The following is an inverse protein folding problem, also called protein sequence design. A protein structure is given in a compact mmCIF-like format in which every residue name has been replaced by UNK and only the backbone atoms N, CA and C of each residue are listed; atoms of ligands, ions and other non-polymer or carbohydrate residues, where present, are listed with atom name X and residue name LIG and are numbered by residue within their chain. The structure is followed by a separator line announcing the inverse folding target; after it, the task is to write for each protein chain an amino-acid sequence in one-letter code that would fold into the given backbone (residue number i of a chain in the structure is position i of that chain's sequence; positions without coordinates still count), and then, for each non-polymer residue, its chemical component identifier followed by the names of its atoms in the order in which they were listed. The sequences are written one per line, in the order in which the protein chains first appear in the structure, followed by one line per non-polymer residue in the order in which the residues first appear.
data_IF_748941263452
#
_entry.id   IF_748941263452
#
_cell.length_a   1.000
_cell.length_b   1.000
_cell.length_c   1.000
_cell.angle_alpha   90.00
_cell.angle_beta   90.00
_cell.angle_gamma   90.00
#
_symmetry.space_group_name_H-M   'P 1'
#
loop_
_entity.id
_entity.type
_entity.pdbx_description
1 polymer ?
#
# COMPACT_ATOMS: atom_id res chain seq x y z
N UNK A 1 10.25 32.50 43.55
CA UNK A 1 10.24 32.06 42.25
C UNK A 1 9.95 31.13 41.54
N UNK A 2 8.72 30.78 41.03
CA UNK A 2 8.35 29.80 40.24
C UNK A 2 8.92 30.14 38.75
N UNK A 3 10.13 28.88 38.69
CA UNK A 3 10.60 28.79 37.12
C UNK A 3 9.22 27.73 36.50
N UNK A 4 8.72 28.87 35.48
CA UNK A 4 8.33 27.93 34.61
C UNK A 4 9.11 26.68 33.91
N UNK A 5 8.81 25.97 33.39
CA UNK A 5 9.41 24.97 32.49
C UNK A 5 8.52 24.79 31.18
N UNK A 6 8.97 25.73 30.10
CA UNK A 6 8.44 25.93 28.53
C UNK A 6 8.65 24.60 28.63
N UNK A 7 7.75 23.06 27.88
CA UNK A 7 8.32 22.90 26.87
C UNK A 7 8.17 22.81 25.87
N UNK A 8 9.39 23.30 25.00
CA UNK A 8 9.67 23.19 23.98
C UNK A 8 9.17 22.31 23.04
N UNK A 9 8.18 22.24 22.75
CA UNK A 9 7.18 20.96 21.73
C UNK A 9 8.37 21.34 20.25
N UNK A 10 8.93 20.22 19.95
CA UNK A 10 9.87 20.86 18.74
C UNK A 10 8.84 19.76 17.44
N UNK A 11 7.78 20.43 17.22
CA UNK A 11 7.09 20.24 16.19
C UNK A 11 8.34 19.95 14.55
N UNK A 12 8.45 18.47 14.53
CA UNK A 12 9.07 18.21 13.58
C UNK A 12 8.01 18.36 12.37
N UNK A 13 8.33 19.06 11.94
CA UNK A 13 7.53 19.63 10.44
C UNK A 13 8.06 18.31 9.17
N UNK A 14 7.78 17.06 9.52
CA UNK A 14 7.82 15.98 8.35
C UNK A 14 7.24 17.10 6.63
N UNK A 15 8.35 17.18 6.23
CA UNK A 15 8.26 17.38 4.83
C UNK A 15 8.31 16.69 3.80
N UNK A 16 6.82 16.16 3.55
CA UNK A 16 6.25 15.55 2.58
C UNK A 16 6.72 15.83 1.24
N UNK A 17 7.90 14.79 0.65
CA UNK A 17 8.57 14.68 -0.10
C UNK A 17 7.07 14.42 -1.57
N UNK A 18 6.88 15.09 -2.34
CA UNK A 18 5.63 15.05 -2.99
C UNK A 18 6.70 14.46 -4.27
N UNK A 19 5.90 13.63 -5.08
CA UNK A 19 6.28 13.54 -6.75
C UNK A 19 5.27 14.04 -7.69
N UNK A 20 5.77 14.91 -8.47
CA UNK A 20 5.04 15.43 -9.50
C UNK A 20 4.91 15.27 -10.63
N UNK A 21 3.82 15.15 -12.06
CA UNK A 21 3.94 15.58 -12.81
C UNK A 21 4.75 15.59 -13.96
N UNK A 22 5.66 16.69 -14.06
CA UNK A 22 6.23 16.87 -14.63
C UNK A 22 8.28 16.54 -14.42
N UNK A 23 7.89 15.72 -13.06
CA UNK A 23 9.37 14.99 -12.56
C UNK A 23 9.87 13.87 -13.44
N UNK A 24 10.99 13.77 -13.94
CA UNK A 24 11.60 12.67 -14.47
C UNK A 24 10.87 11.31 -13.39
N UNK A 25 10.70 10.57 -14.09
CA UNK A 25 10.42 9.05 -13.34
C UNK A 25 11.37 8.36 -13.23
N UNK A 26 12.46 8.18 -14.19
CA UNK A 26 13.47 7.49 -13.97
C UNK A 26 14.32 7.86 -12.57
N UNK A 27 14.83 9.13 -12.60
CA UNK A 27 14.99 9.68 -11.14
C UNK A 27 14.06 9.32 -10.11
N UNK A 28 13.07 9.50 -9.87
CA UNK A 28 12.16 9.24 -8.88
C UNK A 28 12.56 7.74 -8.53
N UNK A 29 12.94 6.90 -9.45
CA UNK A 29 12.99 5.31 -9.39
C UNK A 29 14.82 5.07 -8.76
N UNK A 30 15.41 5.65 -9.30
CA UNK A 30 16.97 5.91 -8.65
C UNK A 30 17.19 6.50 -7.15
N UNK A 31 16.16 7.14 -6.69
CA UNK A 31 16.06 7.99 -5.37
C UNK A 31 15.33 6.90 -4.57
N UNK A 32 14.62 5.92 -5.22
CA UNK A 32 13.21 5.54 -4.18
C UNK A 32 13.13 3.75 -5.18
N UNK A 33 14.19 2.94 -5.55
CA UNK A 33 13.77 2.16 -5.87
C UNK A 33 12.43 1.30 -5.54
N UNK A 34 12.08 1.36 -4.41
CA UNK A 34 10.39 0.65 -3.69
C UNK A 34 9.64 1.14 -4.54
N UNK A 35 9.80 1.90 -5.29
CA UNK A 35 8.15 2.58 -6.04
C UNK A 35 8.39 1.14 -7.02
N UNK A 36 9.44 0.67 -7.67
CA UNK A 36 9.19 -0.33 -9.24
C UNK A 36 8.05 -1.36 -8.82
N UNK A 37 7.53 -1.79 -7.96
CA UNK A 37 6.34 -2.37 -7.57
C UNK A 37 5.73 -1.86 -7.91
N UNK A 38 5.36 -0.67 -7.86
CA UNK A 38 4.18 0.37 -8.44
C UNK A 38 3.81 0.45 -10.03
N UNK A 39 5.47 0.88 -10.56
CA UNK A 39 5.17 0.32 -12.04
C UNK A 39 4.66 -0.49 -12.35
N UNK A 40 5.03 -1.83 -12.12
CA UNK A 40 5.34 -3.01 -12.58
C UNK A 40 3.34 -3.09 -12.45
N UNK A 41 2.80 -3.07 -11.25
CA UNK A 41 1.84 -3.21 -10.90
C UNK A 41 0.38 -2.07 -12.80
N UNK A 42 0.92 -0.97 -12.20
CA UNK A 42 0.29 -0.32 -13.79
C UNK A 42 0.57 -0.85 -15.57
N UNK A 43 1.48 -1.98 -14.95
CA UNK A 43 2.05 -2.21 -16.67
C UNK A 43 3.81 -1.25 -16.98
N UNK A 44 3.74 -0.65 -16.72
CA UNK A 44 4.60 0.29 -16.95
C UNK A 44 6.23 -0.49 -17.11
N UNK A 45 6.94 -0.38 -18.25
CA UNK A 45 8.01 -1.46 -18.61
C UNK A 45 9.29 -0.02 -18.02
N UNK A 46 10.61 -0.83 -17.82
CA UNK A 46 11.43 -0.20 -17.65
C UNK A 46 12.37 0.36 -18.98
N UNK A 47 12.81 1.30 -18.73
CA UNK A 47 13.85 2.13 -19.45
C UNK A 47 12.93 3.35 -20.48
N UNK A 48 12.97 3.79 -19.31
CA UNK A 48 12.15 5.32 -19.20
C UNK A 48 12.43 6.10 -19.77
N UNK A 49 13.79 6.58 -19.88
CA UNK A 49 14.74 7.47 -20.35
C UNK A 49 14.30 8.56 -19.52
N UNK A 50 14.45 10.50 -19.89
CA UNK A 50 14.19 11.24 -19.41
C UNK A 50 12.75 11.26 -19.78
N UNK A 51 12.00 10.65 -19.85
CA UNK A 51 10.32 10.91 -19.58
C UNK A 51 9.79 11.28 -18.08
N UNK A 52 8.88 12.42 -18.12
CA UNK A 52 8.52 12.76 -17.03
C UNK A 52 6.87 11.80 -16.75
N UNK A 53 6.39 11.94 -15.44
CA UNK A 53 5.05 11.10 -15.13
C UNK A 53 4.08 10.97 -15.66
N UNK A 54 4.15 12.17 -16.14
CA UNK A 54 2.74 12.66 -17.26
C UNK A 54 2.74 12.22 -18.74
N UNK A 55 3.87 12.00 -19.28
CA UNK A 55 4.91 10.97 -20.36
C UNK A 55 4.50 10.06 -20.46
N UNK A 56 4.94 9.52 -19.58
CA UNK A 56 4.74 7.72 -19.60
C UNK A 56 3.33 7.54 -19.19
N UNK A 57 2.48 7.68 -18.25
CA UNK A 57 1.23 7.76 -17.95
C UNK A 57 0.20 8.51 -19.54
N UNK A 58 0.71 9.38 -19.95
CA UNK A 58 -0.17 9.71 -21.43
C UNK A 58 0.35 7.97 -22.53
N UNK A 59 1.40 7.89 -22.53
CA UNK A 59 1.73 6.88 -23.29
C UNK A 59 1.66 5.61 -23.02
N UNK A 60 0.80 4.85 -22.04
CA UNK A 60 0.84 3.85 -21.56
C UNK A 60 -1.20 3.83 -21.50
N UNK A 61 -1.63 5.21 -21.70
CA UNK A 61 -2.97 4.95 -21.52
C UNK A 61 -3.58 5.35 -19.77
N UNK A 62 -2.91 5.82 -18.93
CA UNK A 62 -2.55 5.95 -17.60
C UNK A 62 -3.30 7.04 -17.22
N UNK A 63 -4.74 7.21 -16.21
CA UNK A 63 -4.73 8.09 -15.21
C UNK A 63 -3.62 8.77 -14.60
N UNK A 64 -3.09 9.92 -15.43
CA UNK A 64 -1.59 10.85 -14.16
C UNK A 64 -2.36 10.74 -12.62
N UNK A 65 -3.03 11.52 -12.67
CA UNK A 65 -4.10 12.35 -11.07
C UNK A 65 -3.81 10.71 -10.40
N UNK A 66 -4.53 9.77 -10.50
CA UNK A 66 -4.19 8.32 -9.90
C UNK A 66 -3.01 7.52 -9.57
N UNK A 67 -2.00 7.70 -10.85
CA UNK A 67 -0.81 7.24 -10.45
C UNK A 67 0.12 8.15 -9.74
N UNK A 68 -0.18 9.16 -9.52
CA UNK A 68 0.61 10.25 -8.93
C UNK A 68 0.54 9.95 -7.23
N UNK A 69 -1.03 10.05 -7.08
CA UNK A 69 -1.71 9.63 -5.66
C UNK A 69 -0.99 8.28 -5.30
N UNK A 70 -1.19 7.33 -5.97
CA UNK A 70 -0.10 5.78 -5.77
C UNK A 70 0.57 6.04 -5.67
N UNK A 71 1.70 6.69 -5.80
CA UNK A 71 3.35 7.12 -5.98
C UNK A 71 3.20 7.53 -4.48
N UNK A 72 2.50 8.67 -4.32
CA UNK A 72 2.77 9.60 -2.89
C UNK A 72 2.37 8.98 -2.01
N UNK A 73 1.20 8.39 -1.70
CA UNK A 73 1.14 7.64 -1.10
C UNK A 73 1.89 6.49 -0.27
N UNK A 74 2.91 5.67 -1.60
CA UNK A 74 3.59 4.63 -1.01
C UNK A 74 4.98 5.24 -0.61
N UNK A 75 5.06 6.70 -1.07
CA UNK A 75 6.54 7.63 -0.80
C UNK A 75 6.51 8.13 0.52
N UNK A 76 5.08 8.05 0.92
CA UNK A 76 4.96 9.39 2.47
C UNK A 76 3.75 8.40 3.14
N UNK A 77 4.58 7.90 4.43
CA UNK A 77 3.29 7.20 5.79
C UNK A 77 1.94 8.60 6.08
N UNK A 78 1.10 8.01 6.05
CA UNK A 78 0.24 9.79 6.06
C UNK A 78 -0.25 10.18 4.90
N UNK A 79 0.02 10.22 3.90
CA UNK A 79 0.03 10.70 2.80
C UNK A 79 -1.71 9.97 2.14
N UNK A 80 -3.10 10.31 2.84
CA UNK A 80 -3.66 9.85 1.94
C UNK A 80 -4.91 11.07 1.66
N UNK A 81 -4.74 11.81 0.32
CA UNK A 81 -5.98 12.55 0.08
C UNK A 81 -7.26 12.43 -0.48
N UNK A 82 -7.86 11.96 0.52
CA UNK A 82 -9.49 11.65 0.82
C UNK A 82 -9.94 12.04 -0.06
N UNK A 83 -10.24 12.97 -0.60
CA UNK A 83 -10.88 14.24 -1.10
C UNK A 83 -10.89 13.92 -2.85
N UNK A 84 -9.48 13.47 -3.22
CA UNK A 84 -8.86 13.25 -4.57
C UNK A 84 -9.44 11.78 -4.72
N UNK A 85 -9.53 10.69 -3.72
CA UNK A 85 -9.97 9.37 -3.80
C UNK A 85 -11.71 9.34 -4.09
N UNK A 86 -12.57 10.19 -4.08
CA UNK A 86 -13.66 10.71 -4.35
C UNK A 86 -13.78 10.55 -5.71
N UNK A 87 -12.93 11.66 -7.10
CA UNK A 87 -12.99 11.78 -8.04
C UNK A 87 -12.49 10.53 -8.55
N UNK A 88 -12.39 9.45 -8.61
CA UNK A 88 -11.52 7.67 -9.57
C UNK A 88 -13.21 7.14 -9.34
N UNK A 89 -12.90 6.67 -10.78
CA UNK A 89 -13.96 5.32 -10.82
C UNK A 89 -13.38 4.33 -9.71
N UNK A 90 -14.66 3.19 -9.02
CA UNK A 90 -14.21 2.31 -8.40
C UNK A 90 -13.77 1.14 -9.19
N UNK A 91 -13.58 1.25 -10.06
CA UNK A 91 -13.39 0.06 -11.43
C UNK A 91 -12.04 0.59 -11.25
N UNK A 92 -11.15 1.58 -11.65
CA UNK A 92 -10.22 1.78 -11.70
C UNK A 92 -8.81 1.45 -10.32
N UNK A 93 -9.92 1.80 -8.72
CA UNK A 93 -9.34 2.01 -7.74
C UNK A 93 -9.47 -0.22 -7.40
N UNK A 94 -10.33 -0.88 -8.13
CA UNK A 94 -10.64 -2.40 -7.70
C UNK A 94 -9.16 -3.30 -8.91
N UNK A 95 -9.41 -2.46 -10.39
CA UNK A 95 -8.10 -3.03 -10.90
C UNK A 95 -7.11 -3.25 -10.23
N UNK A 96 -6.50 -1.71 -9.90
CA UNK A 96 -5.33 -1.54 -9.24
C UNK A 96 -4.80 -2.57 -7.78
N UNK A 97 -6.07 -3.14 -7.22
CA UNK A 97 -6.02 -3.53 -6.00
C UNK A 97 -5.99 -5.36 -6.45
N UNK A 98 -6.73 -5.74 -7.25
CA UNK A 98 -6.20 -7.04 -7.89
C UNK A 98 -5.06 -7.02 -7.94
N UNK A 99 -4.08 -6.36 -9.16
CA UNK A 99 -2.93 -6.41 -9.94
C UNK A 99 -2.37 -6.88 -8.35
N UNK A 100 -2.36 -5.56 -7.14
CA UNK A 100 -1.54 -5.62 -6.06
C UNK A 100 -1.53 -7.03 -5.15
N UNK A 101 -2.66 -7.65 -5.16
CA UNK A 101 -3.07 -8.84 -4.75
C UNK A 101 -2.32 -9.76 -5.35
N UNK A 102 -2.36 -9.95 -6.93
CA UNK A 102 -1.66 -11.01 -7.83
C UNK A 102 -0.22 -10.73 -7.99
N UNK A 103 0.22 -9.57 -6.96
CA UNK A 103 1.88 -9.18 -6.93
C UNK A 103 1.89 -10.14 -5.81
N UNK A 104 1.44 -9.74 -4.96
CA UNK A 104 1.58 -10.32 -3.22
C UNK A 104 1.52 -11.71 -3.55
N UNK A 105 0.53 -12.43 -4.19
CA UNK A 105 0.78 -14.02 -3.97
C UNK A 105 2.11 -14.66 -4.67
N UNK A 106 2.24 -13.95 -6.13
CA UNK A 106 2.99 -14.59 -6.54
C UNK A 106 4.45 -13.99 -6.35
N UNK A 107 4.65 -13.27 -5.81
CA UNK A 107 6.11 -12.33 -5.96
C UNK A 107 6.11 -12.36 -4.31
N UNK A 108 5.75 -11.09 -3.21
CA UNK A 108 5.91 -10.80 -2.11
C UNK A 108 5.92 -11.78 -1.41
N UNK A 109 4.82 -12.37 -0.89
CA UNK A 109 4.96 -13.70 -0.02
C UNK A 109 5.88 -14.77 0.14
N UNK A 110 5.73 -15.11 -1.10
CA UNK A 110 7.16 -16.43 -1.67
C UNK A 110 8.44 -15.46 -1.27
N UNK A 111 8.47 -14.67 -1.83
CA UNK A 111 9.75 -13.88 -1.46
C UNK A 111 10.25 -13.99 0.23
N UNK A 112 9.16 -13.39 0.60
CA UNK A 112 9.37 -13.24 2.64
C UNK A 112 9.79 -14.69 3.04
N UNK A 113 8.64 -15.83 2.23
CA UNK A 113 8.91 -17.04 2.95
C UNK A 113 10.40 -17.59 2.72
N UNK A 114 10.73 -17.59 1.50
CA UNK A 114 12.10 -18.18 0.80
C UNK A 114 12.78 -17.37 2.02
N UNK A 115 12.86 -15.94 2.26
CA UNK A 115 14.17 -15.27 3.44
C UNK A 115 13.72 -15.87 4.51
N UNK A 116 12.77 -16.01 5.46
CA UNK A 116 12.74 -16.11 6.59
C UNK A 116 12.79 -17.80 6.44
N UNK A 117 12.92 -19.03 5.58
CA UNK A 117 12.89 -19.90 5.79
C UNK A 117 14.65 -20.57 5.70
N UNK A 118 15.20 -19.69 4.66
CA UNK A 118 16.65 -19.28 4.78
C UNK A 118 17.71 -18.61 6.07
N UNK A 119 16.94 -17.92 7.13
CA UNK A 119 17.05 -17.03 7.91
C UNK A 119 16.78 -18.53 9.25
N UNK A 120 16.08 -19.07 9.25
CA UNK A 120 15.65 -20.16 10.02
C UNK A 120 16.82 -21.22 10.14
N UNK A 121 16.97 -21.83 8.64
CA UNK A 121 18.13 -22.71 8.55
C UNK A 121 19.83 -22.10 8.86
N UNK A 122 19.81 -20.74 8.64
CA UNK A 122 21.16 -20.31 8.94
C UNK A 122 21.40 -20.47 10.52
N UNK A 123 20.21 -20.06 11.19
CA UNK A 123 20.70 -20.02 12.78
C UNK A 123 21.13 -21.43 13.34
N UNK A 124 22.10 -21.75 13.65
CA UNK A 124 22.44 -23.01 14.05
C UNK A 124 21.74 -23.31 15.23
N UNK A 125 20.82 -24.33 14.88
CA UNK A 125 20.34 -25.60 15.90
C UNK A 125 19.84 -24.91 17.23
N UNK A 126 18.38 -25.23 17.04
CA UNK A 126 17.30 -25.48 18.11
C UNK A 126 17.20 -24.41 19.33
N UNK A 127 16.99 -22.97 18.35
CA UNK A 127 16.21 -21.71 19.25
C UNK A 127 14.70 -21.86 18.83
N UNK A 128 13.96 -22.75 19.72
CA UNK A 128 12.39 -22.85 19.32
C UNK A 128 11.56 -21.12 19.29
N UNK A 129 12.37 -20.16 19.22
CA UNK A 129 11.93 -19.09 18.88
C UNK A 129 11.66 -18.95 17.21
N UNK A 130 12.65 -19.40 16.78
CA UNK A 130 12.85 -19.23 15.58
C UNK A 130 11.75 -20.03 14.79
N UNK A 131 11.22 -21.31 15.45
CA UNK A 131 10.34 -22.51 15.03
C UNK A 131 9.16 -21.21 15.37
N UNK A 132 8.49 -20.35 16.29
CA UNK A 132 7.51 -19.75 16.69
C UNK A 132 7.41 -18.68 15.35
N UNK A 133 8.28 -18.05 14.88
CA UNK A 133 8.75 -17.18 13.51
C UNK A 133 8.10 -17.84 12.42
N UNK A 134 8.37 -18.57 12.28
CA UNK A 134 7.94 -19.17 11.01
C UNK A 134 6.31 -19.96 10.67
N UNK A 135 5.95 -20.33 11.86
CA UNK A 135 4.53 -20.58 12.22
C UNK A 135 3.51 -19.26 12.01
N UNK A 136 3.89 -18.10 12.72
CA UNK A 136 3.72 -16.83 12.69
C UNK A 136 3.20 -16.42 11.40
N UNK A 137 4.42 -16.39 10.70
CA UNK A 137 4.47 -16.13 9.56
C UNK A 137 3.49 -17.26 8.46
N UNK A 138 2.95 -17.99 8.35
CA UNK A 138 2.46 -19.53 7.75
C UNK A 138 0.95 -19.28 8.06
N UNK A 139 0.66 -18.63 9.48
CA UNK A 139 -0.73 -18.20 10.09
C UNK A 139 -0.62 -16.63 8.93
N UNK A 140 -0.19 -15.84 9.19
CA UNK A 140 -0.35 -14.75 8.88
C UNK A 140 -0.72 -14.17 7.31
N UNK A 141 0.26 -14.98 6.34
CA UNK A 141 0.34 -15.17 5.00
C UNK A 141 -1.73 -15.79 4.90
N UNK A 142 -1.69 -16.97 5.31
CA UNK A 142 -3.01 -17.71 5.32
C UNK A 142 -4.04 -16.52 5.55
N UNK A 143 -4.23 -16.11 6.59
CA UNK A 143 -4.93 -14.69 6.40
C UNK A 143 -4.97 -13.71 5.44
N UNK A 144 -3.82 -13.58 5.12
CA UNK A 144 -3.82 -12.29 4.34
C UNK A 144 -4.48 -12.86 2.58
N UNK A 145 -3.92 -13.98 2.17
CA UNK A 145 -4.31 -15.16 1.65
C UNK A 145 -6.05 -15.03 1.68
N UNK A 146 -6.57 -15.66 2.33
CA UNK A 146 -7.67 -15.88 2.99
C UNK A 146 -8.61 -14.17 2.31
N UNK A 147 -8.04 -13.18 3.07
CA UNK A 147 -8.51 -11.59 2.56
C UNK A 147 -8.77 -10.94 1.22
N UNK A 148 -7.56 -11.46 0.74
CA UNK A 148 -7.84 -11.05 -0.69
C UNK A 148 -8.64 -12.05 -1.55
N UNK A 149 -8.76 -13.71 -1.48
CA UNK A 149 -9.60 -14.01 -1.69
C UNK A 149 -11.38 -14.06 -1.71
N UNK A 150 -11.34 -13.52 -0.60
CA UNK A 150 -13.07 -12.91 -0.07
C UNK A 150 -13.00 -10.92 -0.54
N UNK A 151 -11.92 -10.36 -0.94
CA UNK A 151 -12.15 -8.65 -1.52
C UNK A 151 -12.29 -9.09 -2.76
N UNK A 152 -11.84 -9.89 -3.62
CA UNK A 152 -11.82 -10.78 -4.98
C UNK A 152 -13.21 -10.93 -5.14
N UNK A 153 -13.35 -11.73 -4.28
CA UNK A 153 -14.57 -13.01 -4.83
C UNK A 153 -16.26 -12.18 -4.09
N UNK A 154 -16.20 -11.73 -3.40
CA UNK A 154 -17.60 -10.93 -2.52
C UNK A 154 -17.21 -9.05 -2.59
N UNK A 155 -16.50 -8.85 -2.02
CA UNK A 155 -16.33 -7.04 -1.66
C UNK A 155 -16.28 -6.24 -2.95
N UNK A 156 -15.44 -6.92 -4.13
CA UNK A 156 -14.65 -5.84 -5.32
C UNK A 156 -16.18 -5.69 -6.29
N UNK A 157 -16.59 -7.18 -6.35
CA UNK A 157 -17.94 -7.26 -7.06
C UNK A 157 -19.08 -6.72 -6.41
N UNK A 158 -18.82 -6.43 -5.59
CA UNK A 158 -19.98 -5.62 -4.29
C UNK A 158 -19.99 -4.44 -4.81
N UNK A 159 -19.12 -3.48 -5.19
CA UNK A 159 -18.62 -2.32 -4.79
C UNK A 159 -18.76 -1.87 -6.42
N UNK A 160 -18.77 -2.75 -7.25
CA UNK A 160 -18.73 -2.30 -8.34
C UNK A 160 -20.05 -2.42 -8.98
N UNK A 161 -21.09 -3.43 -8.48
CA UNK A 161 -22.51 -2.92 -8.01
C UNK A 161 -23.15 -2.29 -8.15
N UNK A 162 -22.67 -1.48 -6.45
CA UNK A 162 -23.12 -0.24 -5.91
C UNK A 162 -23.17 0.84 -6.87
N UNK A 163 -21.76 0.89 -7.33
CA UNK A 163 -21.15 2.13 -8.24
C UNK A 163 -22.01 2.67 -9.50
N UNK A 164 -22.48 1.09 -10.22
CA UNK A 164 -23.28 1.26 -11.60
C UNK A 164 -24.74 1.45 -11.15
N UNK A 165 -25.01 1.32 -10.09
CA UNK A 165 -26.57 1.56 -9.32
C UNK A 165 -26.89 2.66 -8.69
N UNK A 166 -26.00 3.41 -8.54
CA UNK A 166 -26.35 4.63 -8.10
C UNK A 166 -25.91 6.09 -8.61
N UNK A 167 -27.07 6.68 -9.36
CA UNK A 167 -26.37 7.79 -10.24
C UNK A 167 -25.46 8.49 -9.82
N UNK A 168 -24.99 8.95 -10.53
CA UNK A 168 -22.78 9.84 -10.37
C UNK A 168 -23.46 11.26 -9.36
N UNK A 169 -24.49 11.53 -9.67
CA UNK A 169 -25.09 12.88 -9.07
C UNK A 169 -25.09 12.47 -7.44
N UNK A 170 -25.71 11.47 -6.94
CA UNK A 170 -25.77 11.18 -5.62
C UNK A 170 -24.78 10.28 -4.96
N UNK A 171 -23.62 10.47 -5.50
CA UNK A 171 -21.94 10.21 -4.41
C UNK A 171 -21.91 11.17 -3.72
N UNK A 172 -22.64 11.88 -2.94
CA UNK A 172 -21.98 11.91 -1.52
C UNK A 172 -20.93 11.11 -1.18
N UNK A 173 -19.77 11.44 -0.27
CA UNK A 173 -18.67 11.29 -0.06
C UNK A 173 -19.68 10.18 1.34
N UNK A 174 -19.18 9.04 1.25
CA UNK A 174 -19.75 7.90 1.97
C UNK A 174 -18.89 8.12 3.52
N UNK A 175 -19.74 8.73 4.22
CA UNK A 175 -18.83 8.09 5.69
C UNK A 175 -17.99 6.70 5.47
N UNK A 176 -16.94 7.07 6.19
CA UNK A 176 -15.91 6.03 6.42
C UNK A 176 -16.81 4.54 7.27
N UNK A 177 -17.15 3.29 6.47
CA UNK A 177 -17.83 2.30 6.48
C UNK A 177 -17.29 1.59 8.02
N UNK A 178 -17.72 2.24 9.30
CA UNK A 178 -16.94 2.04 10.52
C UNK A 178 -17.23 0.53 10.74
N UNK A 179 -17.51 -0.49 10.26
CA UNK A 179 -17.17 -1.99 10.18
C UNK A 179 -15.86 -2.06 9.79
N UNK A 180 -14.97 -1.36 9.32
CA UNK A 180 -13.83 -1.84 8.54
C UNK A 180 -12.31 -1.64 9.30
N UNK A 181 -13.02 -0.61 10.53
CA UNK A 181 -11.67 -0.46 11.61
C UNK A 181 -11.52 -0.67 12.46
N UNK A 182 -12.54 -1.80 13.19
CA UNK A 182 -12.37 -2.85 14.06
C UNK A 182 -11.40 -4.18 13.47
N UNK A 183 -11.60 -4.55 12.59
CA UNK A 183 -10.67 -5.87 11.47
C UNK A 183 -9.81 -5.00 11.92
N UNK A 184 -9.28 -4.07 10.76
CA UNK A 184 -8.03 -3.04 10.57
C UNK A 184 -6.81 -2.68 12.22
N UNK A 185 -8.08 -2.71 13.01
CA UNK A 185 -7.11 -1.97 14.81
C UNK A 185 -6.77 -3.39 15.22
N UNK A 186 -7.17 -4.45 14.98
CA UNK A 186 -6.94 -5.93 15.36
C UNK A 186 -5.82 -6.58 14.56
N UNK A 187 -5.72 -6.32 13.66
CA UNK A 187 -4.71 -6.43 12.63
C UNK A 187 -2.71 -5.37 13.12
N UNK A 188 -3.14 -4.40 12.97
CA UNK A 188 -2.26 -3.67 13.64
C UNK A 188 -1.66 -3.92 14.57
N UNK A 189 -2.50 -4.21 15.76
CA UNK A 189 -2.21 -4.47 16.91
C UNK A 189 -1.14 -5.77 17.58
N UNK A 190 -1.27 -6.96 16.39
CA UNK A 190 -0.85 -7.93 16.05
C UNK A 190 0.59 -7.62 15.82
N UNK A 191 1.07 -6.47 14.65
CA UNK A 191 1.56 -6.09 14.10
C UNK A 191 3.10 -5.20 15.23
N UNK A 192 1.81 -4.44 15.67
CA UNK A 192 3.05 -3.98 17.14
C UNK A 192 3.62 -4.43 18.17
N UNK A 193 2.97 -5.80 18.43
CA UNK A 193 3.45 -6.54 19.59
C UNK A 193 4.56 -7.73 18.85
N UNK A 194 4.90 -7.71 17.78
CA UNK A 194 5.89 -8.19 16.55
C UNK A 194 7.36 -7.32 16.75
N UNK A 195 7.04 -6.30 17.06
CA UNK A 195 8.29 -4.87 16.90
C UNK A 195 8.58 -4.84 18.26
N UNK A 196 8.04 -5.07 19.55
CA UNK A 196 8.44 -4.59 20.94
C UNK A 196 9.01 -6.36 21.61
N UNK A 197 9.26 -7.05 20.82
CA UNK A 197 10.23 -8.75 20.91
C UNK A 197 12.03 -7.95 19.97
#
# INVERSE_FOLDING_TARGET
GMQGWGRTVNIIRIVMLLIYRDMPLAGILEDHPFLMPVLDRFGIPLGLGESTVEQVCVRQGIDTVFFLMVLNTFLNEGYFPQEQFAAFHAEQIVDYLSKTHAYYRRFQLPNIERHLKGFIASGRGENPALALVGDAFSKAKARICERMERDENEFFPYVLRLCRSVPQADLRPMSPVQKSAADQEYGWEQLHDIKSV
#
